data_IF_020033443512
#
_entry.id   IF_020033443512
#
_cell.length_a   1.000
_cell.length_b   1.000
_cell.length_c   1.000
_cell.angle_alpha   90.00
_cell.angle_beta   90.00
_cell.angle_gamma   90.00
#
_symmetry.space_group_name_H-M   'P 1'
#
loop_
_entity.id
_entity.type
_entity.pdbx_description
1 polymer ?
#
# COMPACT_ATOMS: atom_id res chain seq x y z
N UNK A 1 -6.89 -15.27 10.96
CA UNK A 1 -7.45 -14.46 9.55
C UNK A 1 -6.43 -14.11 9.04
N UNK A 2 -6.43 -14.24 7.65
CA UNK A 2 -5.57 -12.51 7.10
C UNK A 2 -6.11 -11.39 7.06
N UNK A 3 -5.43 -10.11 7.43
CA UNK A 3 -6.31 -9.44 7.28
C UNK A 3 -6.39 -8.82 6.05
N UNK A 4 -6.00 -9.12 4.98
CA UNK A 4 -6.63 -8.75 3.85
C UNK A 4 -6.91 -10.13 3.04
N UNK A 5 -7.83 -10.27 1.92
CA UNK A 5 -8.31 -11.52 0.84
C UNK A 5 -6.94 -11.17 -0.31
N UNK A 6 -6.76 -9.96 -0.55
CA UNK A 6 -5.98 -9.72 -1.81
C UNK A 6 -6.70 -9.41 -3.16
N UNK A 7 -8.05 -8.96 -2.98
CA UNK A 7 -9.16 -8.65 -4.46
C UNK A 7 -8.62 -7.49 -5.14
N UNK A 8 -8.77 -6.29 -4.61
CA UNK A 8 -8.63 -5.05 -4.65
C UNK A 8 -7.66 -3.94 -4.15
N UNK A 9 -7.18 -2.83 -4.08
CA UNK A 9 -6.64 -2.25 -3.65
C UNK A 9 -7.77 -1.29 -2.45
N UNK A 10 -9.27 -1.57 -2.26
CA UNK A 10 -10.05 -0.45 -1.74
C UNK A 10 -9.84 -1.70 -0.13
N UNK A 11 -9.64 -2.53 -0.31
CA UNK A 11 -9.09 -3.50 1.05
C UNK A 11 -8.78 -2.49 1.82
N UNK A 12 -7.40 -1.69 1.15
CA UNK A 12 -6.39 -0.49 2.41
C UNK A 12 -7.15 0.70 2.43
N UNK A 13 -8.13 0.99 1.65
CA UNK A 13 -9.01 1.83 2.02
C UNK A 13 -10.13 1.80 3.05
N UNK A 14 -10.79 0.54 3.27
CA UNK A 14 -11.75 -0.19 4.51
C UNK A 14 -10.51 -0.27 5.83
N UNK A 15 -9.47 -0.83 5.21
CA UNK A 15 -8.54 -0.37 6.29
C UNK A 15 -8.10 0.57 7.25
N UNK A 16 -7.97 1.27 6.62
CA UNK A 16 -7.39 3.25 6.90
C UNK A 16 -8.27 3.59 7.45
N UNK A 17 -9.78 3.07 7.29
CA UNK A 17 -10.83 4.27 7.25
C UNK A 17 -10.90 5.09 6.56
N UNK A 18 -10.52 5.22 5.53
CA UNK A 18 -10.85 6.39 4.32
C UNK A 18 -11.94 5.70 3.91
N UNK A 19 -12.82 7.53 3.74
CA UNK A 19 -14.68 7.70 3.14
C UNK A 19 -14.05 7.54 1.52
N UNK A 20 -14.82 7.16 0.85
CA UNK A 20 -14.54 7.01 -0.60
C UNK A 20 -15.83 7.00 -1.42
N UNK A 21 -16.99 6.83 -0.80
CA UNK A 21 -18.42 6.98 -1.11
C UNK A 21 -18.82 7.96 -1.83
N UNK A 22 -18.01 9.08 -2.47
CA UNK A 22 -18.70 10.01 -2.79
C UNK A 22 -17.33 10.66 -3.70
N UNK A 23 -16.16 9.70 -3.94
CA UNK A 23 -14.82 10.23 -4.33
C UNK A 23 -14.72 9.49 -5.68
N UNK A 24 -14.67 10.72 -6.87
CA UNK A 24 -15.01 10.24 -8.16
C UNK A 24 -13.31 9.20 -9.06
N UNK A 25 -12.37 9.20 -8.35
CA UNK A 25 -11.11 8.36 -8.35
C UNK A 25 -10.61 8.29 -6.92
N UNK A 26 -10.81 6.64 -6.15
CA UNK A 26 -10.70 6.22 -5.28
C UNK A 26 -8.82 5.92 -5.17
N UNK A 27 -8.53 5.41 -6.72
CA UNK A 27 -7.10 5.13 -6.32
C UNK A 27 -6.48 6.89 -6.27
N UNK A 28 -6.70 7.90 -6.72
CA UNK A 28 -5.85 9.34 -6.41
C UNK A 28 -5.99 9.47 -4.75
N UNK A 29 -6.93 8.88 -4.22
CA UNK A 29 -7.47 9.43 -2.50
C UNK A 29 -6.48 7.95 -1.80
N UNK A 30 -5.64 6.75 -2.12
CA UNK A 30 -5.10 5.93 -1.48
C UNK A 30 -4.06 6.49 -1.87
N UNK A 31 -3.48 6.59 -3.30
CA UNK A 31 -2.41 7.34 -3.71
C UNK A 31 -1.33 8.52 -2.34
N UNK A 32 -2.28 9.88 -2.68
CA UNK A 32 -2.25 10.71 -1.55
C UNK A 32 -2.61 10.71 -0.47
N UNK A 33 -3.20 9.41 0.33
CA UNK A 33 -3.18 8.94 1.67
C UNK A 33 -1.43 8.04 1.79
N UNK A 34 -1.36 7.52 1.01
CA UNK A 34 -0.06 6.81 1.01
C UNK A 34 1.40 8.23 1.06
N UNK A 35 1.37 8.94 -0.04
CA UNK A 35 2.34 10.26 0.12
C UNK A 35 2.20 10.82 1.56
N UNK A 36 0.86 10.96 2.04
CA UNK A 36 0.95 12.10 3.18
C UNK A 36 1.46 11.26 4.62
N UNK A 37 1.49 9.90 4.08
CA UNK A 37 2.23 9.43 5.42
C UNK A 37 3.86 9.07 5.34
N UNK A 38 4.32 9.30 3.52
CA UNK A 38 5.54 9.06 3.56
C UNK A 38 6.61 10.03 4.13
N UNK A 39 7.87 9.78 4.61
CA UNK A 39 8.67 10.78 4.86
C UNK A 39 10.44 10.66 4.27
N UNK A 40 11.08 11.63 4.01
CA UNK A 40 12.30 11.64 3.49
C UNK A 40 13.41 12.42 4.40
N UNK A 41 12.93 12.57 5.57
CA UNK A 41 13.42 13.84 6.06
C UNK A 41 13.62 12.65 7.76
N UNK A 42 14.86 12.51 7.62
CA UNK A 42 16.09 11.64 8.89
C UNK A 42 15.63 12.17 10.22
N UNK A 43 15.73 13.58 10.15
CA UNK A 43 14.82 14.46 11.57
C UNK A 43 13.06 14.20 11.78
N UNK A 44 12.59 13.45 11.16
CA UNK A 44 11.37 13.43 11.60
C UNK A 44 11.54 12.86 12.70
N UNK A 45 10.23 12.97 13.22
CA UNK A 45 9.72 12.78 14.52
C UNK A 45 9.80 10.89 14.62
N UNK A 46 9.94 10.30 15.70
CA UNK A 46 9.35 8.55 15.71
C UNK A 46 8.77 8.72 15.44
N UNK A 47 7.33 9.10 15.84
CA UNK A 47 6.23 8.85 15.52
C UNK A 47 5.59 8.72 14.33
N UNK A 48 6.42 9.45 13.43
CA UNK A 48 6.44 9.82 11.90
C UNK A 48 6.61 8.35 11.55
N UNK A 49 7.68 8.35 11.99
CA UNK A 49 9.04 7.01 11.14
C UNK A 49 8.06 5.99 11.18
N UNK A 50 7.26 5.80 12.58
CA UNK A 50 6.28 4.50 12.90
C UNK A 50 5.32 4.33 12.24
N UNK A 51 4.38 5.54 11.70
CA UNK A 51 3.40 5.66 10.95
C UNK A 51 3.56 5.54 9.31
N UNK A 52 4.27 5.96 8.50
CA UNK A 52 5.31 5.16 7.41
C UNK A 52 5.69 4.07 7.33
N UNK A 53 5.98 3.55 8.69
CA UNK A 53 6.18 1.50 8.51
C UNK A 53 4.96 1.04 9.03
N UNK A 54 4.02 1.96 9.20
CA UNK A 54 2.69 0.80 9.78
C UNK A 54 2.19 0.37 8.14
N UNK A 55 1.92 1.43 7.57
CA UNK A 55 1.61 1.85 6.07
C UNK A 55 2.07 0.79 5.17
N UNK A 56 3.38 1.06 5.29
CA UNK A 56 4.32 -0.18 4.87
C UNK A 56 4.33 -1.42 5.05
N UNK A 57 4.20 -1.70 6.39
CA UNK A 57 3.54 -3.01 6.64
C UNK A 57 2.20 -4.05 6.33
N UNK A 58 1.17 -2.86 6.49
CA UNK A 58 0.09 -2.92 5.77
C UNK A 58 -0.08 -3.70 4.45
N UNK A 59 0.89 -2.71 3.52
CA UNK A 59 0.60 -2.73 1.95
C UNK A 59 1.13 -4.03 1.68
N UNK A 60 2.28 -4.42 2.45
CA UNK A 60 2.95 -6.05 2.25
C UNK A 60 1.85 -6.94 3.24
N UNK A 61 1.62 -6.90 4.00
CA UNK A 61 0.52 -7.92 4.39
C UNK A 61 -0.29 -8.02 3.20
N UNK A 62 -1.50 -6.58 2.55
CA UNK A 62 -1.72 -7.03 1.77
C UNK A 62 -1.26 -7.13 0.22
N UNK A 63 -0.50 -7.23 -0.55
CA UNK A 63 0.45 -8.16 -1.66
C UNK A 63 0.70 -9.35 -1.06
N UNK A 64 1.58 -9.67 -0.06
CA UNK A 64 0.90 -11.04 0.51
C UNK A 64 -0.18 -12.06 0.40
N UNK A 65 -1.33 -11.72 0.05
CA UNK A 65 -2.68 -12.04 -0.08
C UNK A 65 -2.92 -11.75 -1.63
N UNK A 66 -2.71 -11.01 -2.29
CA UNK A 66 -2.99 -10.31 -4.14
C UNK A 66 -1.65 -11.50 -4.92
N UNK A 67 -0.73 -11.92 -4.18
CA UNK A 67 0.35 -12.83 -4.85
C UNK A 67 0.04 -13.97 -4.21
N UNK A 68 -1.19 -14.51 -3.65
CA UNK A 68 -1.61 -15.88 -3.65
C UNK A 68 -2.24 -16.50 -5.10
N UNK A 69 -2.92 -15.34 -5.96
CA UNK A 69 -3.09 -15.77 -6.72
C UNK A 69 -2.63 -15.75 -8.70
N UNK A 70 -2.69 -16.21 -9.34
CA UNK A 70 -2.00 -16.19 -10.41
C UNK A 70 -2.46 -15.41 -11.05
N UNK A 71 -1.80 -14.35 -11.15
CA UNK A 71 -1.91 -13.12 -12.32
C UNK A 71 -0.81 -12.78 -13.05
N UNK A 72 -0.46 -11.84 -14.11
CA UNK A 72 0.55 -11.90 -15.06
C UNK A 72 1.48 -10.69 -14.34
N UNK A 73 0.68 -9.87 -12.95
CA UNK A 73 1.69 -9.00 -12.39
C UNK A 73 2.26 -9.87 -10.94
N UNK A 74 1.64 -11.02 -10.75
CA UNK A 74 2.63 -11.73 -9.52
C UNK A 74 4.04 -11.14 -9.30
N UNK A 75 5.20 -11.02 -10.33
CA UNK A 75 6.12 -11.52 -10.22
C UNK A 75 6.62 -9.90 -9.32
N UNK A 76 5.66 -9.07 -10.10
CA UNK A 76 6.15 -7.55 -9.94
C UNK A 76 5.77 -7.07 -8.54
N UNK A 77 4.90 -8.27 -7.70
CA UNK A 77 4.55 -8.35 -6.22
C UNK A 77 5.04 -9.21 -5.62
N UNK A 78 5.68 -10.04 -5.87
CA UNK A 78 6.66 -10.39 -5.52
C UNK A 78 8.12 -9.76 -5.25
N UNK A 79 8.23 -9.35 -6.03
CA UNK A 79 9.35 -8.17 -6.43
C UNK A 79 9.60 -7.13 -5.63
N UNK A 80 8.56 -6.31 -5.13
CA UNK A 80 8.45 -5.15 -4.62
C UNK A 80 8.14 -5.91 -3.00
N UNK A 81 7.96 -6.94 -2.84
CA UNK A 81 7.85 -7.68 -0.99
C UNK A 81 9.40 -7.77 -0.30
N UNK A 82 10.27 -7.70 -1.71
CA UNK A 82 11.63 -7.88 -1.19
C UNK A 82 12.66 -6.58 -1.11
N UNK A 83 11.85 -5.31 -1.39
CA UNK A 83 12.30 -4.30 -1.19
C UNK A 83 12.35 -3.60 0.33
N UNK A 84 13.25 -3.48 0.93
CA UNK A 84 13.75 -3.06 2.52
C UNK A 84 13.62 -1.77 2.91
N UNK A 85 13.72 -1.02 1.74
CA UNK A 85 13.43 0.24 1.94
C UNK A 85 12.08 0.80 2.05
N UNK A 86 11.30 1.11 3.18
CA UNK A 86 9.87 1.47 3.02
C UNK A 86 9.17 2.68 2.09
N UNK A 87 10.36 3.75 2.13
CA UNK A 87 9.95 4.72 1.56
C UNK A 87 10.05 4.52 -0.23
N UNK A 88 10.94 3.80 -0.40
CA UNK A 88 10.78 3.22 -1.97
C UNK A 88 10.21 1.89 -2.32
N UNK A 89 9.59 1.46 -1.33
CA UNK A 89 8.64 0.30 -1.16
C UNK A 89 7.02 0.91 -1.45
N UNK A 90 6.99 2.55 -0.91
CA UNK A 90 5.93 2.56 -0.64
C UNK A 90 5.38 3.36 -1.77
N UNK A 91 6.50 4.32 -2.50
CA UNK A 91 6.28 5.12 -3.67
C UNK A 91 5.86 3.87 -4.74
N UNK A 92 7.01 2.79 -5.34
CA UNK A 92 6.37 1.93 -6.18
C UNK A 92 5.43 1.30 -5.68
N UNK A 93 4.81 1.17 -4.43
CA UNK A 93 3.09 0.88 -4.49
C UNK A 93 2.15 1.67 -4.66
N UNK A 94 2.42 3.01 -4.30
CA UNK A 94 1.46 4.25 -4.92
C UNK A 94 1.38 4.12 -6.64
N UNK A 95 2.18 4.05 -6.80
CA UNK A 95 2.40 4.46 -8.36
C UNK A 95 1.88 2.82 -9.02
N UNK A 96 1.92 2.09 -8.94
CA UNK A 96 1.78 0.98 -9.26
C UNK A 96 0.15 0.24 -8.80
N UNK A 97 -0.57 1.08 -7.64
CA UNK A 97 -1.73 1.27 -7.12
C UNK A 97 -2.98 0.17 -8.15
N UNK A 98 -3.27 1.62 -9.52
CA UNK A 98 -4.42 0.89 -9.73
C UNK A 98 -4.35 -0.61 -11.35
N UNK A 99 -2.92 -1.58 -10.81
CA UNK A 99 -2.98 -2.67 -11.07
C UNK A 99 -3.21 -3.62 -10.07
N UNK A 100 -3.04 -3.34 -8.65
CA UNK A 100 -3.22 -4.36 -7.37
C UNK A 100 -4.91 -4.33 -7.49
N UNK A 101 -5.09 -5.38 -8.70
CA UNK A 101 -6.33 -6.27 -8.62
C UNK A 101 -6.39 -7.55 -8.93
N UNK A 102 -7.16 -8.55 -8.77
CA UNK A 102 -7.43 -10.07 -9.23
C UNK A 102 -8.56 -9.52 -10.53
#
# INVERSE_FOLDING_TARGET
MAKFKGWDFIELADHWGLDYEDVEDEYELIREYIYSKMTFDYSASEQRKAEMKQIADDIREYLKSLSKYETHDKPVWEGLLKVKDDFTFLRFCADLLHHMWI
#
